data_IF_718802305000
#
_entry.id   IF_718802305000
#
_cell.length_a   1.000
_cell.length_b   1.000
_cell.length_c   1.000
_cell.angle_alpha   90.00
_cell.angle_beta   90.00
_cell.angle_gamma   90.00
#
_symmetry.space_group_name_H-M   'P 1'
#
loop_
_entity.id
_entity.type
_entity.pdbx_description
1 polymer ?
#
# COMPACT_ATOMS: atom_id res chain seq x y z
N UNK A 1 -12.66 7.91 -15.07
CA UNK A 1 -11.88 8.29 -14.64
C UNK A 1 -12.07 9.55 -13.77
N UNK A 2 -11.91 9.97 -12.92
CA UNK A 2 -12.17 11.25 -12.03
C UNK A 2 -11.82 12.35 -12.46
N UNK A 3 -12.55 13.23 -12.25
CA UNK A 3 -11.67 14.43 -13.25
C UNK A 3 -12.83 16.01 -12.25
N UNK A 4 -12.15 16.52 -12.52
CA UNK A 4 -12.59 18.12 -11.52
C UNK A 4 -12.80 17.94 -10.33
N UNK A 5 -12.45 17.23 -9.85
CA UNK A 5 -12.59 16.66 -8.06
C UNK A 5 -11.47 16.93 -7.37
N UNK A 6 -11.64 18.10 -6.06
CA UNK A 6 -10.58 18.26 -5.43
C UNK A 6 -10.54 17.34 -4.13
N UNK A 7 -9.01 16.79 -4.44
CA UNK A 7 -8.81 15.12 -3.79
C UNK A 7 -7.91 15.53 -2.34
N UNK A 8 -7.75 15.11 -1.62
CA UNK A 8 -6.99 15.27 -0.52
C UNK A 8 -6.40 13.52 -0.06
N UNK A 9 -4.77 13.81 -0.25
CA UNK A 9 -4.18 12.50 0.02
C UNK A 9 -2.89 12.71 0.89
N UNK A 10 -2.81 11.53 1.70
CA UNK A 10 -2.05 11.64 2.83
C UNK A 10 -0.77 10.64 2.46
N UNK A 11 0.47 11.84 2.49
CA UNK A 11 1.83 11.07 1.99
C UNK A 11 2.03 10.71 0.63
N UNK A 12 1.35 11.67 -0.54
CA UNK A 12 1.56 11.74 -2.03
C UNK A 12 2.80 11.42 -2.28
N UNK A 13 4.04 10.65 -1.91
CA UNK A 13 5.86 10.60 -1.94
C UNK A 13 5.83 9.94 -1.61
N UNK A 14 4.90 9.20 -0.94
CA UNK A 14 5.02 7.19 -0.97
C UNK A 14 5.13 6.40 -1.56
N UNK A 15 5.53 5.49 -1.27
CA UNK A 15 6.03 4.51 -1.80
C UNK A 15 4.21 4.06 -2.97
N UNK A 16 3.07 3.67 -2.12
CA UNK A 16 2.07 3.41 -2.58
C UNK A 16 1.31 4.69 -3.53
N UNK A 17 1.24 5.88 -2.24
CA UNK A 17 0.54 6.69 -3.36
C UNK A 17 0.99 8.12 -3.91
N UNK A 18 2.14 7.60 -4.60
CA UNK A 18 3.32 8.14 -5.96
C UNK A 18 1.76 7.89 -7.22
N UNK A 19 2.19 6.70 -7.66
CA UNK A 19 1.43 6.49 -8.88
C UNK A 19 0.08 6.85 -8.45
N UNK A 20 -0.37 6.76 -7.05
CA UNK A 20 -2.12 7.31 -7.15
C UNK A 20 -2.01 8.82 -7.46
N UNK A 21 -1.09 9.70 -6.70
CA UNK A 21 -0.41 11.13 -7.16
C UNK A 21 -0.54 11.74 -8.52
N UNK A 22 0.29 10.67 -9.44
CA UNK A 22 0.16 11.01 -10.26
C UNK A 22 -0.87 10.68 -11.31
N UNK A 23 -1.55 9.81 -11.34
CA UNK A 23 -2.29 9.71 -12.10
C UNK A 23 -3.90 10.89 -11.47
N UNK A 24 -3.77 10.65 -10.15
CA UNK A 24 -5.15 12.36 -9.77
C UNK A 24 -4.94 13.47 -10.37
N UNK A 25 -3.96 14.06 -10.61
CA UNK A 25 -3.22 15.13 -10.62
C UNK A 25 -3.33 15.20 -12.04
N UNK A 26 -3.38 15.00 -13.02
CA UNK A 26 -3.97 15.11 -14.58
C UNK A 26 -4.88 15.78 -14.55
N UNK A 27 -6.16 15.29 -13.92
CA UNK A 27 -7.59 15.86 -14.10
C UNK A 27 -8.26 16.38 -12.96
N UNK A 28 -7.45 16.77 -11.52
CA UNK A 28 -7.74 16.97 -10.57
C UNK A 28 -7.23 17.98 -9.49
N UNK A 29 -8.08 18.93 -9.23
CA UNK A 29 -7.16 19.55 -7.62
C UNK A 29 -6.54 18.74 -6.78
N UNK A 30 -5.74 18.41 -6.27
CA UNK A 30 -5.26 17.61 -5.75
C UNK A 30 -4.16 18.49 -4.36
N UNK A 31 -4.85 18.23 -3.48
CA UNK A 31 -3.80 18.59 -2.26
C UNK A 31 -3.35 17.22 -1.44
N UNK A 32 -1.80 17.25 -1.37
CA UNK A 32 -1.38 16.18 -0.56
C UNK A 32 -0.42 16.73 0.81
N UNK A 33 -0.56 16.03 1.55
CA UNK A 33 0.07 16.48 3.35
C UNK A 33 0.76 15.21 3.79
N UNK A 34 1.84 15.41 4.47
CA UNK A 34 2.68 15.00 4.69
C UNK A 34 3.67 15.83 5.66
N UNK A 35 4.82 15.45 6.02
CA UNK A 35 5.74 15.71 6.98
C UNK A 35 6.55 16.45 6.23
N UNK A 36 7.15 15.81 4.93
CA UNK A 36 7.84 16.45 3.61
C UNK A 36 9.50 16.68 4.17
N UNK A 37 9.72 15.35 5.22
CA UNK A 37 10.80 15.84 5.95
C UNK A 37 12.40 15.60 4.55
N UNK A 38 11.93 15.15 3.59
CA UNK A 38 12.79 15.11 1.98
C UNK A 38 12.17 16.16 1.25
N UNK A 39 12.88 17.41 1.29
CA UNK A 39 11.93 18.65 0.15
C UNK A 39 12.69 18.56 -0.99
N UNK A 40 13.39 17.37 -1.59
CA UNK A 40 13.26 16.67 -3.01
C UNK A 40 12.06 16.15 -3.08
N UNK A 41 11.67 15.23 -2.56
CA UNK A 41 10.13 14.14 -3.25
C UNK A 41 9.07 15.35 -2.85
N UNK A 42 9.18 16.44 -2.24
CA UNK A 42 8.04 17.21 -2.06
C UNK A 42 8.02 18.07 -3.72
N UNK A 43 9.61 18.72 -3.89
CA UNK A 43 9.26 19.39 -5.16
C UNK A 43 8.93 18.27 -6.64
N UNK A 44 8.81 17.04 -6.57
CA UNK A 44 8.43 16.20 -6.97
C UNK A 44 6.96 16.02 -7.40
N UNK A 45 6.54 16.21 -5.89
CA UNK A 45 4.57 16.14 -5.89
C UNK A 45 4.29 17.50 -6.09
N UNK A 46 5.06 18.94 -5.63
CA UNK A 46 4.93 19.97 -6.33
C UNK A 46 4.70 20.23 -7.84
N UNK A 47 5.81 19.32 -8.45
CA UNK A 47 5.90 19.51 -10.73
C UNK A 47 4.56 18.52 -10.71
N UNK A 48 4.08 17.83 -10.18
CA UNK A 48 2.94 17.15 -10.82
C UNK A 48 1.51 18.45 -10.45
N UNK A 49 1.86 19.30 -10.14
CA UNK A 49 0.35 20.14 -9.74
C UNK A 49 -0.45 20.09 -8.62
N UNK A 50 0.14 19.03 -7.83
CA UNK A 50 -0.02 19.13 -6.39
C UNK A 50 0.05 20.22 -5.36
N UNK A 51 -0.79 20.87 -4.89
CA UNK A 51 -0.91 21.81 -3.29
C UNK A 51 -0.63 20.96 -2.19
N UNK A 52 0.97 21.27 -1.62
CA UNK A 52 1.59 20.71 -0.49
C UNK A 52 1.43 21.14 0.67
N UNK A 53 0.94 20.33 1.91
CA UNK A 53 1.44 21.54 2.65
C UNK A 53 1.39 20.22 4.37
N UNK A 54 2.45 20.82 4.68
CA UNK A 54 3.24 20.34 6.18
C UNK A 54 2.63 20.35 6.85
N UNK A 55 1.72 18.99 7.59
CA UNK A 55 1.29 18.08 8.53
C UNK A 55 1.55 17.12 9.12
N UNK A 56 2.04 16.87 10.04
CA UNK A 56 2.03 15.62 11.00
C UNK A 56 0.64 15.34 11.24
N UNK A 57 0.97 13.88 11.05
CA UNK A 57 -0.49 12.85 11.36
C UNK A 57 -0.21 12.23 12.92
N UNK A 58 0.60 12.40 13.60
CA UNK A 58 0.07 12.39 14.83
C UNK A 58 -0.12 13.70 15.80
N UNK A 59 -0.28 14.97 14.99
CA UNK A 59 -0.79 15.77 15.62
C UNK A 59 -2.10 16.46 15.48
N UNK A 60 -2.09 16.12 13.93
CA UNK A 60 -3.30 16.32 13.32
C UNK A 60 -3.64 18.06 13.01
N UNK A 61 -3.18 18.88 13.08
CA UNK A 61 -3.15 20.40 13.43
C UNK A 61 -3.33 20.45 11.84
N UNK A 62 -4.29 20.60 11.58
CA UNK A 62 -4.81 21.09 9.71
C UNK A 62 -4.79 22.49 9.03
N UNK A 63 -4.52 23.32 10.39
CA UNK A 63 -4.23 25.13 9.72
C UNK A 63 -5.23 25.78 8.91
N UNK A 64 -4.38 25.84 7.55
CA UNK A 64 -4.83 26.48 6.89
C UNK A 64 -5.65 25.75 5.48
N UNK A 65 -5.74 24.31 5.79
CA UNK A 65 -6.28 23.15 5.06
C UNK A 65 -7.64 23.86 4.87
N UNK A 66 -7.89 23.36 3.28
CA UNK A 66 -9.74 23.45 3.20
C UNK A 66 -10.68 22.35 3.52
N UNK A 67 -11.20 22.49 3.42
CA UNK A 67 -12.58 21.47 4.31
C UNK A 67 -13.76 21.58 3.03
N UNK A 68 -13.28 21.81 1.73
CA UNK A 68 -14.35 21.47 0.85
C UNK A 68 -13.86 20.07 0.23
N UNK A 69 -12.80 19.19 0.17
CA UNK A 69 -12.68 17.82 -0.39
C UNK A 69 -13.69 17.02 -0.54
N UNK A 70 -13.74 16.64 -1.86
CA UNK A 70 -14.26 16.07 -2.51
C UNK A 70 -14.21 14.08 -2.17
N UNK A 71 -12.91 14.13 -2.52
CA UNK A 71 -12.40 12.87 -1.53
C UNK A 71 -11.52 12.67 -0.29
N UNK A 72 -10.95 11.99 -0.02
CA UNK A 72 -10.18 11.45 0.93
C UNK A 72 -9.51 10.36 0.66
N UNK A 73 -8.24 10.16 0.54
CA UNK A 73 -7.25 9.03 -0.01
C UNK A 73 -6.13 8.97 0.89
N UNK A 74 -6.55 8.20 1.87
CA UNK A 74 -5.90 8.13 3.16
C UNK A 74 -4.69 6.83 3.01
N UNK A 75 -3.23 7.17 3.27
CA UNK A 75 -2.56 5.94 2.55
C UNK A 75 -1.46 6.34 3.17
N UNK A 76 -1.23 7.46 3.86
CA UNK A 76 0.37 7.98 4.93
C UNK A 76 0.09 6.35 6.06
N UNK A 77 0.87 5.71 6.44
CA UNK A 77 1.64 5.03 7.39
C UNK A 77 2.80 4.96 7.83
N UNK A 78 3.03 4.95 9.39
CA UNK A 78 4.41 4.61 9.94
C UNK A 78 4.63 3.29 10.48
N UNK A 79 5.55 3.19 10.50
CA UNK A 79 6.06 1.81 11.05
C UNK A 79 7.35 1.84 12.25
N UNK A 80 6.60 2.76 13.27
CA UNK A 80 6.88 2.53 14.45
C UNK A 80 6.94 1.40 14.73
N UNK A 81 8.38 1.42 15.94
CA UNK A 81 8.80 0.18 16.42
C UNK A 81 9.10 0.32 17.92
N UNK A 82 8.19 -0.68 18.84
CA UNK A 82 8.73 -0.53 20.12
C UNK A 82 7.81 0.51 20.99
N UNK A 83 6.76 1.24 19.90
CA UNK A 83 5.26 1.90 20.94
C UNK A 83 4.15 1.90 20.48
N UNK A 84 3.18 1.15 20.50
CA UNK A 84 2.07 0.44 20.31
C UNK A 84 1.22 2.02 20.42
N UNK A 85 1.36 2.84 21.35
CA UNK A 85 0.43 4.13 21.75
C UNK A 85 0.87 5.13 20.46
N UNK A 86 2.21 5.17 20.16
CA UNK A 86 2.84 6.09 18.92
C UNK A 86 1.66 5.24 17.74
N UNK A 87 2.05 4.34 17.92
CA UNK A 87 1.49 3.51 16.53
C UNK A 87 0.27 3.47 16.20
N UNK A 88 -0.35 3.63 16.94
CA UNK A 88 -2.12 3.84 17.47
C UNK A 88 -1.96 5.07 16.78
N UNK A 89 -1.71 6.08 17.65
CA UNK A 89 -1.68 7.54 17.28
C UNK A 89 -1.50 7.68 15.52
N UNK A 90 -0.46 7.41 15.52
CA UNK A 90 -0.12 7.64 13.45
C UNK A 90 -0.60 7.23 12.85
N UNK A 91 -1.43 5.65 12.87
CA UNK A 91 -1.72 5.04 11.88
C UNK A 91 -3.54 5.66 11.63
N UNK A 92 -3.94 5.08 13.13
CA UNK A 92 -5.66 4.83 13.61
C UNK A 92 -6.15 5.92 14.26
N UNK A 93 -5.86 6.99 15.01
CA UNK A 93 -6.29 7.87 15.68
C UNK A 93 -6.31 8.69 14.57
N UNK A 94 -5.26 9.25 13.72
CA UNK A 94 -5.12 10.39 12.56
C UNK A 94 -6.16 9.79 11.58
N UNK A 95 -6.28 8.92 11.21
CA UNK A 95 -7.43 8.30 10.34
C UNK A 95 -8.98 8.66 10.81
N UNK A 96 -8.95 8.73 12.19
CA UNK A 96 -9.95 9.34 12.63
C UNK A 96 -10.23 10.62 12.37
N UNK A 97 -9.47 11.46 12.91
CA UNK A 97 -9.24 12.91 12.66
C UNK A 97 -9.41 13.53 11.38
N UNK A 98 -8.77 12.52 10.37
CA UNK A 98 -8.77 12.64 8.70
C UNK A 98 -10.14 12.54 7.99
N UNK A 99 -11.34 11.34 9.25
CA UNK A 99 -12.00 11.01 7.94
C UNK A 99 -13.27 11.86 9.11
N UNK A 100 -13.08 12.69 10.09
CA UNK A 100 -13.61 13.78 10.67
C UNK A 100 -13.60 15.30 9.82
N UNK A 101 -12.54 15.54 9.35
CA UNK A 101 -12.19 16.57 8.43
C UNK A 101 -12.72 16.71 8.07
N UNK A 102 -13.09 15.75 6.84
CA UNK A 102 -13.07 15.13 5.32
C UNK A 102 -14.62 14.68 5.64
N UNK A 103 -15.66 14.93 6.67
CA UNK A 103 -16.72 14.02 6.92
C UNK A 103 -17.32 14.88 5.64
N UNK A 104 -17.67 15.94 4.82
CA UNK A 104 -18.43 16.06 3.92
C UNK A 104 -18.09 15.65 2.07
N UNK A 105 -17.07 14.88 2.48
CA UNK A 105 -16.33 14.30 1.33
C UNK A 105 -17.39 13.18 0.72
N UNK A 106 -17.70 12.87 -0.93
CA UNK A 106 -18.32 11.95 -1.01
C UNK A 106 -18.08 10.61 -1.20
N UNK A 107 -16.77 10.19 -0.81
CA UNK A 107 -16.16 9.35 -0.25
C UNK A 107 -14.77 9.39 0.17
N UNK A 108 -13.99 8.17 1.07
CA UNK A 108 -12.70 8.02 1.40
C UNK A 108 -12.67 6.44 1.23
N UNK A 109 -11.17 6.56 0.33
CA UNK A 109 -10.45 5.46 0.84
C UNK A 109 -9.44 5.51 1.89
N UNK A 110 -9.21 4.23 2.91
CA UNK A 110 -8.61 3.87 3.91
C UNK A 110 -7.82 2.91 3.17
N UNK A 111 -6.08 3.25 3.25
CA UNK A 111 -5.11 2.20 2.70
C UNK A 111 -4.75 1.55 4.02
N UNK A 112 -5.64 0.12 4.37
CA UNK A 112 -5.44 -1.09 5.15
C UNK A 112 -4.10 -1.84 4.69
N UNK A 113 -4.07 -3.07 5.31
CA UNK A 113 -3.11 -4.63 4.25
C UNK A 113 -3.42 -5.51 4.94
N UNK A 114 -2.99 -5.93 3.95
CA UNK A 114 -2.88 -8.07 4.19
C UNK A 114 -2.50 -8.12 5.77
N UNK A 115 -1.92 -7.62 5.97
CA UNK A 115 -0.67 -7.75 7.71
C UNK A 115 -2.01 -7.96 8.50
N UNK A 116 -3.16 -7.82 9.03
CA UNK A 116 -4.20 -7.73 9.68
C UNK A 116 -4.32 -8.76 10.04
N UNK A 117 -4.62 -10.01 8.96
CA UNK A 117 -4.73 -11.38 9.40
C UNK A 117 -4.25 -12.02 9.99
N UNK A 118 -5.17 -13.07 11.01
CA UNK A 118 -4.11 -13.77 11.48
C UNK A 118 -3.01 -14.81 11.13
N UNK A 119 -1.99 -15.32 11.75
CA UNK A 119 -1.32 -15.46 10.79
C UNK A 119 -2.19 -17.56 10.73
N UNK A 120 -1.71 -18.11 9.46
CA UNK A 120 -2.34 -19.75 9.02
C UNK A 120 -1.05 -20.33 8.95
N UNK A 121 -0.79 -21.68 9.52
CA UNK A 121 0.54 -22.70 8.94
C UNK A 121 0.43 -22.66 7.65
N UNK A 122 -0.72 -22.48 6.63
CA UNK A 122 -0.81 -22.54 4.99
C UNK A 122 -0.39 -21.48 4.59
N UNK A 123 1.15 -21.74 3.72
CA UNK A 123 1.45 -20.58 3.06
C UNK A 123 0.54 -20.08 2.08
N UNK A 124 -0.22 -20.83 1.25
CA UNK A 124 -0.84 -20.49 0.07
C UNK A 124 -2.37 -20.08 0.17
N UNK A 125 -2.71 -19.89 1.63
CA UNK A 125 -3.98 -19.55 2.29
C UNK A 125 -4.65 -18.15 1.31
N UNK A 126 -5.35 -18.13 1.14
CA UNK A 126 -5.87 -17.02 0.38
C UNK A 126 -7.05 -16.21 1.33
N UNK A 127 -6.69 -15.56 2.16
CA UNK A 127 -7.30 -14.45 2.87
C UNK A 127 -8.49 -13.89 2.60
N UNK A 128 -9.67 -14.39 2.79
CA UNK A 128 -10.98 -13.56 2.80
C UNK A 128 -11.06 -12.19 3.80
N UNK A 129 -12.12 -11.47 3.46
CA UNK A 129 -12.40 -10.11 3.97
C UNK A 129 -13.05 -10.76 5.56
N UNK A 130 -13.54 -11.88 5.27
CA UNK A 130 -14.22 -12.29 6.56
C UNK A 130 -13.37 -13.48 7.60
N UNK A 131 -12.06 -13.06 7.13
CA UNK A 131 -11.45 -14.28 8.00
C UNK A 131 -10.96 -13.55 9.26
N UNK A 132 -10.51 -13.91 10.23
CA UNK A 132 -9.98 -13.84 11.61
C UNK A 132 -8.88 -13.11 11.34
N UNK A 133 -8.49 -11.77 12.22
CA UNK A 133 -8.06 -10.55 12.35
C UNK A 133 -6.87 -11.26 13.73
N UNK A 134 -5.63 -10.78 13.07
CA UNK A 134 -4.82 -11.03 14.32
C UNK A 134 -3.42 -10.38 14.01
N UNK A 135 -2.12 -10.87 15.19
CA UNK A 135 -0.99 -9.95 14.96
C UNK A 135 -0.12 -10.94 14.13
N UNK A 136 0.67 -9.95 13.36
CA UNK A 136 1.75 -10.66 12.59
C UNK A 136 2.92 -10.03 13.21
N UNK A 137 3.84 -10.73 13.75
CA UNK A 137 5.01 -10.37 14.54
C UNK A 137 6.07 -9.62 13.89
N UNK A 138 6.66 -10.43 12.68
CA UNK A 138 7.87 -10.35 11.98
C UNK A 138 7.42 -10.23 10.70
N UNK A 139 8.57 -9.95 9.17
CA UNK A 139 9.27 -8.66 9.55
C UNK A 139 8.66 -7.59 9.42
N UNK A 140 7.79 -7.38 9.41
CA UNK A 140 7.14 -6.06 9.95
C UNK A 140 7.51 -5.33 11.53
N UNK A 141 7.22 -4.05 11.60
CA UNK A 141 6.87 -3.59 12.96
C UNK A 141 6.45 -4.15 13.56
N UNK A 142 6.40 -4.82 15.10
CA UNK A 142 5.61 -5.39 16.14
C UNK A 142 4.21 -4.56 16.58
N UNK A 143 4.42 -3.36 16.16
CA UNK A 143 3.19 -2.65 16.32
C UNK A 143 1.92 -2.66 14.86
N UNK A 144 2.91 -2.86 14.05
CA UNK A 144 2.34 -2.63 12.57
C UNK A 144 0.44 -2.93 12.56
N UNK A 145 0.22 -4.64 12.55
CA UNK A 145 -0.94 -5.08 12.32
C UNK A 145 -1.87 -4.24 13.35
N UNK A 146 -1.10 -4.21 14.59
CA UNK A 146 -2.63 -3.95 15.68
C UNK A 146 -2.68 -2.68 15.16
N UNK A 147 -2.08 -1.73 15.11
CA UNK A 147 -1.91 -0.36 14.54
C UNK A 147 -3.22 -0.06 13.18
N UNK A 148 -3.22 -1.10 12.47
CA UNK A 148 -4.11 -1.19 11.33
C UNK A 148 -5.31 -1.94 11.55
N UNK A 149 -5.52 -2.61 12.04
CA UNK A 149 -6.47 -3.03 13.13
C UNK A 149 -7.37 -2.29 13.70
N UNK A 150 -7.03 -1.66 14.60
CA UNK A 150 -7.21 -0.49 15.02
C UNK A 150 -7.89 0.60 13.84
N UNK A 151 -6.98 1.21 12.96
CA UNK A 151 -7.05 1.73 11.94
C UNK A 151 -8.68 1.55 11.32
N UNK A 152 -9.01 0.54 11.13
CA UNK A 152 -9.85 -0.31 10.31
C UNK A 152 -11.03 0.17 11.30
N UNK A 153 -11.30 -0.28 12.31
CA UNK A 153 -12.34 -0.03 13.75
C UNK A 153 -12.86 0.97 13.80
N UNK A 154 -11.57 2.10 13.47
CA UNK A 154 -12.08 3.59 13.84
C UNK A 154 -12.43 4.43 12.05
N UNK A 155 -12.17 3.97 11.16
CA UNK A 155 -12.56 4.10 9.63
C UNK A 155 -13.98 3.43 10.14
N UNK A 156 -14.42 2.28 10.22
CA UNK A 156 -16.01 1.62 9.96
C UNK A 156 -16.64 2.76 11.80
N UNK A 157 -16.30 3.07 12.43
CA UNK A 157 -16.77 3.85 13.34
C UNK A 157 -17.56 4.95 12.55
N UNK A 158 -16.30 6.16 11.83
CA UNK A 158 -16.56 6.65 11.60
C UNK A 158 -17.28 7.16 10.23
N UNK A 159 -17.45 5.59 9.37
CA UNK A 159 -18.39 6.08 8.58
C UNK A 159 -19.97 5.85 8.84
N UNK A 160 -19.84 5.54 9.82
CA UNK A 160 -21.46 5.10 10.28
C UNK A 160 -21.65 6.45 10.88
N UNK A 161 -20.78 7.19 11.67
CA UNK A 161 -21.07 8.07 12.95
C UNK A 161 -21.08 9.54 12.17
N UNK A 162 -20.30 9.45 10.58
CA UNK A 162 -20.69 10.61 9.93
C UNK A 162 -21.70 10.66 8.64
N UNK A 163 -22.42 8.91 8.32
CA UNK A 163 -22.62 8.83 7.34
C UNK A 163 -21.72 9.26 6.17
N UNK A 164 -20.44 9.02 6.24
CA UNK A 164 -19.14 9.16 5.16
C UNK A 164 -18.98 7.36 4.60
N UNK A 165 -19.36 7.17 3.23
CA UNK A 165 -18.85 6.22 2.80
C UNK A 165 -17.57 5.87 2.83
N UNK A 166 -17.30 4.90 2.85
CA UNK A 166 -15.68 4.25 3.02
C UNK A 166 -15.48 3.45 2.33
N UNK A 167 -14.32 3.06 1.62
CA UNK A 167 -13.47 1.83 1.23
C UNK A 167 -12.46 1.43 1.98
N UNK A 168 -12.45 0.62 2.81
CA UNK A 168 -11.17 -0.11 3.83
C UNK A 168 -10.54 -0.94 2.59
N UNK A 169 -9.38 -0.58 1.69
CA UNK A 169 -8.63 -2.02 1.40
C UNK A 169 -7.39 -2.05 1.88
N UNK A 170 -7.21 -3.64 2.22
CA UNK A 170 -6.26 -4.82 2.23
C UNK A 170 -5.11 -4.82 1.48
N UNK A 171 -4.35 -3.73 1.45
CA UNK A 171 -3.46 -4.00 0.52
C UNK A 171 -2.69 -5.27 0.56
N UNK A 172 -1.80 -5.76 -0.75
CA UNK A 172 -0.97 -6.95 -0.82
C UNK A 172 0.22 -6.02 -0.69
N UNK A 173 1.78 -7.03 -1.61
CA UNK A 173 2.73 -6.71 -1.35
C UNK A 173 2.89 -5.44 -3.05
N UNK A 174 2.91 -4.65 -2.22
CA UNK A 174 2.73 -3.61 -3.60
C UNK A 174 4.10 -3.28 -3.71
N UNK A 175 4.60 -3.11 -5.02
CA UNK A 175 6.21 -2.19 -6.03
C UNK A 175 5.37 -1.37 -6.70
N UNK A 176 6.81 -0.74 -7.27
CA UNK A 176 7.46 0.18 -8.18
C UNK A 176 8.32 0.78 -7.69
N UNK A 177 8.86 1.83 -9.13
CA UNK A 177 10.12 1.99 -8.63
C UNK A 177 10.69 3.17 -7.61
N UNK A 178 9.78 3.42 -6.66
CA UNK A 178 9.83 3.94 -5.19
C UNK A 178 10.25 2.77 -4.14
N UNK A 179 10.07 2.00 -4.75
CA UNK A 179 10.16 0.88 -3.75
C UNK A 179 9.12 -0.33 -3.54
N UNK A 180 9.58 -1.61 -2.73
CA UNK A 180 8.85 -2.64 -2.41
C UNK A 180 9.32 -4.11 -2.07
N UNK A 181 8.74 -4.88 -1.43
CA UNK A 181 9.96 -6.13 -1.17
C UNK A 181 10.66 -6.56 -2.43
N UNK A 182 9.51 -6.69 -3.46
CA UNK A 182 10.63 -7.17 -4.67
C UNK A 182 12.34 -6.93 -4.27
N UNK A 183 11.88 -5.28 -4.61
CA UNK A 183 12.97 -4.32 -4.57
C UNK A 183 13.71 -4.73 -3.87
N UNK A 184 13.70 -4.51 -2.80
CA UNK A 184 14.23 -4.58 -1.49
C UNK A 184 15.28 -5.97 -1.85
N UNK A 185 14.70 -7.16 -2.60
CA UNK A 185 15.69 -8.20 -2.94
C UNK A 185 16.70 -8.17 -3.85
N UNK A 186 15.69 -7.00 -4.85
CA UNK A 186 16.76 -6.76 -6.15
C UNK A 186 18.13 -5.78 -5.43
N UNK A 187 17.79 -5.05 -4.44
CA UNK A 187 18.98 -4.29 -4.15
C UNK A 187 20.01 -4.92 -3.36
N UNK A 188 19.30 -6.13 -2.89
CA UNK A 188 20.17 -7.06 -1.77
C UNK A 188 20.97 -8.12 -2.99
N UNK A 189 20.30 -8.59 -3.76
CA UNK A 189 21.06 -9.25 -4.68
C UNK A 189 22.20 -8.15 -5.90
N UNK A 190 22.01 -7.24 -5.84
CA UNK A 190 22.78 -6.25 -6.20
C UNK A 190 24.67 -5.62 -5.69
N UNK A 191 23.86 -5.72 -4.13
CA UNK A 191 24.76 -5.35 -2.93
C UNK A 191 25.75 -6.71 -2.96
N UNK A 192 24.98 -8.25 -3.21
CA UNK A 192 25.84 -9.58 -2.76
C UNK A 192 25.00 -9.89 -1.62
N UNK A 193 24.43 -9.21 -0.68
CA UNK A 193 23.85 -9.97 0.80
C UNK A 193 22.83 -10.66 0.46
N UNK A 194 23.08 -11.04 1.61
CA UNK A 194 22.17 -12.77 1.89
C UNK A 194 20.66 -12.37 1.81
N UNK A 195 19.86 -12.84 0.87
CA UNK A 195 18.26 -12.69 1.22
C UNK A 195 17.59 -13.91 2.17
N UNK A 196 16.63 -13.23 3.14
CA UNK A 196 16.61 -14.38 4.42
C UNK A 196 14.59 -14.86 4.18
N UNK A 197 14.48 -15.36 3.56
CA UNK A 197 12.87 -15.32 3.43
C UNK A 197 12.35 -16.47 4.80
N UNK A 198 11.46 -15.81 5.46
CA UNK A 198 11.50 -16.69 6.64
C UNK A 198 10.65 -17.97 6.69
N UNK A 199 10.61 -18.43 4.99
CA UNK A 199 9.69 -19.43 5.06
C UNK A 199 9.63 -19.78 3.68
N UNK A 200 9.77 -21.12 3.19
CA UNK A 200 9.62 -21.91 1.94
C UNK A 200 8.82 -22.73 1.50
N UNK A 201 7.96 -22.78 0.47
CA UNK A 201 7.41 -20.65 -0.25
C UNK A 201 7.15 -19.99 0.39
N UNK A 202 7.41 -18.65 0.19
CA UNK A 202 6.91 -17.64 0.75
C UNK A 202 6.03 -16.78 -0.32
N UNK A 203 4.80 -17.08 -0.51
CA UNK A 203 4.05 -16.61 -1.42
C UNK A 203 3.48 -15.50 -0.66
N UNK A 204 2.93 -14.50 -1.88
CA UNK A 204 2.50 -13.35 -1.90
C UNK A 204 1.09 -12.78 -3.14
N UNK A 205 0.24 -12.12 -2.65
CA UNK A 205 -0.29 -11.03 -3.84
C UNK A 205 0.39 -10.12 -4.37
N UNK A 206 1.54 -9.93 -4.99
CA UNK A 206 1.97 -9.06 -5.54
C UNK A 206 1.05 -7.81 -6.40
N UNK A 207 1.25 -6.49 -6.40
CA UNK A 207 0.51 -5.72 -6.84
C UNK A 207 1.28 -4.26 -7.45
N UNK A 208 1.13 -3.86 -8.62
CA UNK A 208 2.40 -2.95 -9.21
C UNK A 208 1.34 -1.84 -9.22
N UNK A 209 2.54 -0.39 -8.55
CA UNK A 209 2.00 0.60 -8.36
C UNK A 209 1.18 1.29 -9.87
N UNK A 210 1.41 0.75 -10.64
CA UNK A 210 0.13 1.25 -11.89
C UNK A 210 -0.69 0.89 -11.50
N UNK A 211 -1.63 -0.30 -11.16
CA UNK A 211 -2.54 -1.23 -11.67
C UNK A 211 -3.15 -0.80 -10.23
N UNK A 212 -2.32 -0.40 -8.52
CA UNK A 212 -2.84 0.29 -7.42
C UNK A 212 -3.73 1.65 -8.43
N UNK A 213 -3.13 2.64 -8.79
CA UNK A 213 -3.74 3.67 -9.00
C UNK A 213 -4.93 3.51 -10.26
N UNK A 214 -4.96 2.63 -11.20
CA UNK A 214 -5.84 2.31 -12.23
C UNK A 214 -6.93 2.13 -11.34
N UNK A 215 -6.86 1.36 -9.99
CA UNK A 215 -8.13 0.67 -8.99
C UNK A 215 -8.70 1.24 -8.32
N UNK A 216 -8.14 2.55 -7.85
CA UNK A 216 -8.37 3.74 -6.27
C UNK A 216 -9.84 4.44 -7.34
N UNK A 217 -9.92 4.53 -7.96
CA UNK A 217 -11.75 5.26 -8.51
C UNK A 217 -12.55 4.30 -8.40
N UNK A 218 -12.58 3.14 -9.03
CA UNK A 218 -13.36 1.97 -8.71
C UNK A 218 -13.80 1.41 -7.36
N UNK A 219 -12.48 1.75 -6.59
CA UNK A 219 -12.53 1.66 -5.11
C UNK A 219 -13.53 2.72 -4.53
N UNK A 220 -13.17 3.59 -5.17
CA UNK A 220 -13.92 4.83 -4.19
C UNK A 220 -15.46 5.19 -4.88
N UNK A 221 -15.79 4.67 -5.45
CA UNK A 221 -17.06 3.93 -6.07
C UNK A 221 -17.84 3.03 -5.53
N UNK A 222 -16.84 2.11 -4.96
CA UNK A 222 -17.60 1.05 -4.11
C UNK A 222 -17.86 0.99 -2.35
N UNK A 223 -17.40 2.85 -2.29
CA UNK A 223 -17.50 3.24 -1.01
C UNK A 223 -18.97 2.86 -0.46
N UNK A 224 -19.26 2.93 1.05
CA UNK A 224 -20.61 2.47 1.12
C UNK A 224 -20.08 3.13 2.85
N UNK A 225 -21.91 2.99 3.47
CA UNK A 225 -22.26 3.42 5.10
C UNK A 225 -23.13 1.66 5.07
N UNK A 226 -22.76 0.71 6.18
CA UNK A 226 -21.24 0.59 6.67
C UNK A 226 -20.03 0.24 5.51
N UNK A 227 -18.66 0.74 6.08
CA UNK A 227 -17.68 1.08 5.28
C UNK A 227 -17.21 -0.54 4.56
N UNK A 228 -17.42 -0.38 3.14
CA UNK A 228 -16.92 -1.92 2.34
C UNK A 228 -15.41 -2.05 2.94
N UNK A 229 -14.95 -3.13 2.76
CA UNK A 229 -13.83 -3.81 3.09
C UNK A 229 -13.42 -4.53 2.05
N UNK A 230 -12.30 -4.41 1.21
CA UNK A 230 -11.66 -5.42 0.66
C UNK A 230 -10.13 -5.61 0.10
N UNK A 231 -9.73 -6.69 0.16
CA UNK A 231 -8.57 -7.38 -0.25
C UNK A 231 -8.32 -6.34 -1.59
N UNK A 232 -6.98 -5.58 -1.34
CA UNK A 232 -6.61 -4.94 -2.35
C UNK A 232 -4.74 -5.04 -2.77
N UNK A 233 -4.50 -6.61 -3.57
CA UNK A 233 -3.96 -7.19 -4.10
C UNK A 233 -3.91 -7.62 -5.42
N UNK A 234 -2.80 -8.26 -5.80
CA UNK A 234 -2.29 -8.60 -7.50
C UNK A 234 -3.47 -9.93 -7.45
N UNK A 235 -3.56 -10.44 -8.46
CA UNK A 235 -4.36 -11.23 -8.87
C UNK A 235 -4.12 -12.84 -8.96
N UNK A 236 -2.35 -12.97 -9.37
CA UNK A 236 -1.73 -14.24 -9.23
C UNK A 236 -0.84 -14.01 -8.20
N UNK A 237 -0.93 -15.17 -6.99
CA UNK A 237 -0.60 -15.07 -5.91
C UNK A 237 1.38 -15.70 -6.86
N UNK A 238 2.54 -15.20 -5.83
CA UNK A 238 3.74 -15.43 -6.30
C UNK A 238 4.78 -15.96 -4.92
N UNK A 239 5.25 -16.39 -5.09
CA UNK A 239 6.57 -16.88 -3.91
C UNK A 239 7.59 -15.59 -3.95
N UNK A 240 8.18 -16.06 -3.01
CA UNK A 240 9.19 -14.69 -3.16
C UNK A 240 10.22 -15.29 -3.95
N UNK A 241 11.00 -16.36 -3.32
CA UNK A 241 11.97 -17.39 -4.36
C UNK A 241 11.92 -17.05 -5.95
N UNK A 242 10.23 -17.38 -6.18
CA UNK A 242 10.04 -17.59 -7.60
C UNK A 242 10.41 -15.85 -8.01
N UNK A 243 9.99 -15.05 -7.40
CA UNK A 243 10.07 -13.51 -8.28
C UNK A 243 11.72 -13.44 -8.07
N UNK A 244 12.72 -13.43 -7.18
CA UNK A 244 14.17 -13.65 -6.62
C UNK A 244 14.73 -14.41 -7.74
N UNK A 245 14.35 -15.36 -8.26
CA UNK A 245 14.75 -16.11 -9.29
C UNK A 245 14.82 -15.76 -10.51
N UNK A 246 13.56 -14.76 -10.88
CA UNK A 246 13.15 -14.70 -12.20
C UNK A 246 14.18 -12.96 -12.15
N UNK A 247 14.01 -12.55 -11.06
CA UNK A 247 14.82 -11.05 -11.24
C UNK A 247 16.24 -11.39 -11.79
N UNK A 248 17.09 -12.52 -10.82
CA UNK A 248 17.89 -12.95 -10.77
C UNK A 248 18.74 -13.57 -12.67
N UNK A 249 17.48 -14.04 -12.88
CA UNK A 249 17.83 -14.40 -14.25
C UNK A 249 17.60 -13.43 -15.38
N UNK A 250 16.74 -11.91 -15.59
CA UNK A 250 16.68 -10.75 -16.00
C UNK A 250 18.26 -10.03 -16.15
N UNK A 251 19.03 -10.04 -14.88
CA UNK A 251 20.61 -9.23 -14.45
C UNK A 251 21.54 -10.18 -14.41
N UNK A 252 21.47 -11.52 -14.74
CA UNK A 252 22.25 -12.70 -14.94
C UNK A 252 23.53 -12.64 -13.32
N UNK A 253 22.51 -12.61 -12.33
CA UNK A 253 23.33 -13.22 -10.84
C UNK A 253 22.82 -14.35 -10.29
N UNK A 254 23.76 -14.49 -9.72
CA UNK A 254 23.36 -16.27 -8.67
C UNK A 254 23.13 -15.07 -6.94
N UNK A 255 21.59 -15.15 -6.75
CA UNK A 255 20.96 -14.80 -5.08
C UNK A 255 21.57 -15.97 -4.35
N UNK A 256 22.19 -15.38 -3.36
CA UNK A 256 22.56 -15.91 -1.98
C UNK A 256 20.75 -15.45 -1.20
N UNK A 257 20.71 -17.01 -1.46
CA UNK A 257 18.92 -17.38 -0.39
C UNK A 257 19.43 -18.14 0.31
N UNK A 258 18.75 -17.41 1.62
CA UNK A 258 19.00 -18.74 2.99
C UNK A 258 17.45 -18.80 4.00
N UNK A 259 16.61 -19.46 3.56
CA UNK A 259 15.77 -19.29 4.49
C UNK A 259 15.77 -19.17 6.00
N UNK A 260 15.18 -18.73 7.13
CA UNK A 260 15.07 -18.35 8.25
C UNK A 260 13.66 -18.17 8.63
N UNK A 261 13.39 -19.65 9.46
CA UNK A 261 12.38 -19.57 9.89
C UNK A 261 12.45 -18.48 11.03
N UNK A 262 10.72 -17.81 11.26
CA UNK A 262 10.55 -17.20 12.17
C UNK A 262 9.39 -16.92 12.93
N UNK A 263 9.97 -17.77 14.40
CA UNK A 263 8.61 -18.06 15.02
C UNK A 263 7.71 -17.15 15.02
N UNK A 264 6.45 -17.78 14.74
CA UNK A 264 4.97 -16.32 15.05
C UNK A 264 4.88 -15.80 13.58
N UNK A 265 5.77 -15.64 12.92
CA UNK A 265 5.66 -14.72 11.73
C UNK A 265 4.56 -15.63 10.57
N UNK A 266 4.06 -14.92 9.55
CA UNK A 266 2.88 -15.02 9.05
C UNK A 266 3.79 -15.78 8.29
N UNK A 267 3.77 -17.03 7.43
CA UNK A 267 4.12 -18.14 6.24
C UNK A 267 4.15 -17.50 4.85
N UNK A 268 2.98 -16.98 4.48
CA UNK A 268 2.55 -15.91 3.50
C UNK A 268 1.46 -14.70 3.81
N UNK A 269 1.56 -14.30 2.31
CA UNK A 269 1.00 -13.05 2.63
C UNK A 269 -0.30 -12.89 1.38
N UNK A 270 -1.44 -13.83 0.48
CA UNK A 270 -2.32 -14.12 0.34
C UNK A 270 -3.54 -13.62 -0.14
N UNK A 271 -3.85 -12.64 -0.67
CA UNK A 271 -5.59 -12.16 -0.40
C UNK A 271 -6.30 -13.16 -1.62
N UNK A 272 -7.68 -13.58 -1.02
CA UNK A 272 -8.69 -13.88 -1.97
C UNK A 272 -9.17 -11.86 -2.98
N UNK A 273 -8.99 -12.49 -4.41
CA UNK A 273 -9.02 -11.43 -5.03
C UNK A 273 -10.53 -11.14 -5.20
N UNK A 274 -11.51 -12.19 -5.35
CA UNK A 274 -12.65 -12.56 -6.07
C UNK A 274 -13.90 -11.15 -5.52
N UNK A 275 -13.80 -10.64 -4.81
CA UNK A 275 -14.55 -9.34 -4.55
C UNK A 275 -13.91 -7.96 -5.13
N UNK A 276 -12.56 -8.18 -5.21
CA UNK A 276 -12.00 -6.86 -5.84
C UNK A 276 -12.28 -6.93 -6.92
N UNK A 277 -12.28 -8.33 -8.06
CA UNK A 277 -12.25 -8.42 -9.05
C UNK A 277 -13.67 -7.78 -9.66
N UNK A 278 -14.65 -7.80 -9.04
CA UNK A 278 -15.88 -7.21 -9.20
C UNK A 278 -15.95 -5.88 -9.11
N UNK A 279 -15.31 -5.43 -8.43
CA UNK A 279 -15.27 -3.68 -8.56
C UNK A 279 -14.44 -3.62 -9.57
N UNK A 280 -13.22 -3.92 -9.43
CA UNK A 280 -11.98 -2.99 -10.38
C UNK A 280 -11.54 -3.86 -11.03
N UNK A 281 -12.33 -4.79 -11.60
CA UNK A 281 -11.43 -6.00 -12.52
C UNK A 281 -10.37 -6.64 -12.32
N UNK A 282 -9.59 -7.26 -13.45
CA UNK A 282 -8.27 -7.88 -12.83
C UNK A 282 -7.17 -6.52 -13.24
N UNK A 283 -6.44 -7.14 -12.54
CA UNK A 283 -5.37 -6.25 -12.88
C UNK A 283 -4.56 -6.83 -14.14
N UNK A 284 -4.23 -5.33 -14.48
CA UNK A 284 -3.62 -5.39 -16.36
C UNK A 284 -2.16 -5.59 -16.61
N UNK A 285 -1.39 -5.39 -15.52
CA UNK A 285 -0.09 -6.13 -15.47
C UNK A 285 0.36 -7.52 -14.95
N UNK A 286 0.41 -8.23 -15.43
CA UNK A 286 1.44 -9.61 -15.28
C UNK A 286 2.80 -9.31 -14.13
N UNK A 287 3.15 -9.60 -13.12
CA UNK A 287 3.92 -9.29 -11.89
C UNK A 287 5.42 -9.52 -12.57
N UNK A 288 5.54 -10.58 -13.60
CA UNK A 288 6.49 -10.35 -14.37
C UNK A 288 7.14 -9.13 -15.20
N UNK A 289 6.25 -8.70 -16.32
CA UNK A 289 6.43 -7.31 -16.93
C UNK A 289 6.54 -6.28 -15.83
N UNK A 290 5.60 -6.00 -14.56
CA UNK A 290 5.86 -5.01 -14.14
C UNK A 290 7.01 -5.35 -13.18
N UNK A 291 7.71 -6.11 -12.81
CA UNK A 291 9.50 -6.26 -12.09
C UNK A 291 10.33 -5.33 -13.23
N UNK A 292 9.95 -6.53 -14.38
CA UNK A 292 11.31 -6.04 -15.56
C UNK A 292 11.16 -4.68 -16.03
N UNK A 293 9.60 -3.69 -15.78
CA UNK A 293 9.75 -2.39 -16.02
C UNK A 293 9.99 -1.79 -14.93
N UNK A 294 10.17 -2.03 -13.48
CA UNK A 294 10.28 -1.29 -12.97
C UNK A 294 12.19 -1.50 -12.27
N UNK A 295 12.23 -2.36 -12.77
CA UNK A 295 13.68 -2.68 -12.86
C UNK A 295 14.91 -1.62 -14.05
N UNK A 296 14.42 -1.63 -15.35
CA UNK A 296 14.60 -0.99 -15.98
C UNK A 296 14.37 0.41 -15.92
N UNK A 297 13.06 0.69 -15.08
CA UNK A 297 13.31 2.16 -14.93
C UNK A 297 14.26 2.48 -13.98
N UNK A 298 14.42 1.81 -13.03
CA UNK A 298 15.23 2.08 -11.82
C UNK A 298 16.84 2.05 -11.66
N UNK A 299 16.99 1.09 -12.48
CA UNK A 299 18.73 0.65 -13.12
C UNK A 299 18.48 0.66 -14.58
N UNK A 300 18.26 1.34 -15.43
CA UNK A 300 18.48 1.33 -16.76
C UNK A 300 19.37 0.63 -17.28
N UNK A 301 19.56 -0.45 -18.21
CA UNK A 301 20.49 -1.01 -18.71
C UNK A 301 21.16 -2.16 -18.05
N UNK A 302 20.66 -2.41 -16.62
CA UNK A 302 21.16 -3.72 -15.76
C UNK A 302 20.18 -5.01 -16.34
N UNK A 303 19.01 -5.07 -16.82
CA UNK A 303 18.32 -6.37 -17.65
C UNK A 303 19.64 -6.88 -18.60
N UNK A 304 19.87 -8.35 -18.52
CA UNK A 304 21.06 -8.70 -19.81
C UNK A 304 19.92 -9.50 -20.77
N UNK A 305 19.47 -9.54 -20.42
CA UNK A 305 18.04 -10.89 -21.52
C UNK A 305 17.24 -9.97 -22.18
N UNK A 306 16.93 -10.03 -23.13
CA UNK A 306 15.96 -9.25 -23.93
C UNK A 306 14.70 -9.82 -23.93
N UNK A 307 13.76 -8.61 -24.18
CA UNK A 307 12.45 -8.98 -24.56
C UNK A 307 12.39 -10.34 -25.54
N UNK A 308 11.67 -11.25 -25.40
CA UNK A 308 11.13 -12.66 -25.48
C UNK A 308 10.06 -12.20 -26.62
#
# INVERSE_FOLDING_TARGET
MLSGEKILITGPAGRIAWHITQKLAQKNEVWGIARFGNLQERREVEALGVTTRHIDLATCEFGDLPRDFTYLLHIAASFEHGSYDRAIQVNAESAGFMLEYCRSAKAALIMSTLSVYKPTPAPWHAFKEGDALGDIMVPIPDTYSIAKICEEAVARFCARSFNLPVTIARLGAAYGPRGGLPLMHLEAMLEGRVIEPRWDPLPYSAIPGDDIADMVEPLLGAASVPATIVNFCGDEPVAAQQWIAYMAGLIGVTPKVMVKPVPGASVGSVGDVTKRLGITGPCKIKWQDGLRRVIEERHPGLIKVPFA
#
